data_IF_630948361196
#
_entry.id   IF_630948361196
#
_cell.length_a   1.000
_cell.length_b   1.000
_cell.length_c   1.000
_cell.angle_alpha   90.00
_cell.angle_beta   90.00
_cell.angle_gamma   90.00
#
_symmetry.space_group_name_H-M   'P 1'
#
loop_
_entity.id
_entity.type
_entity.pdbx_description
1 polymer ?
#
# COMPACT_ATOMS: atom_id res chain seq x y z
N UNK A 1 -3.39 1.62 -0.48
CA UNK A 1 -3.10 0.55 1.13
C UNK A 1 -2.58 -0.61 1.01
N UNK A 2 -1.38 -1.07 1.43
CA UNK A 2 -0.69 -2.01 1.98
C UNK A 2 -0.86 -2.53 3.21
N UNK A 3 -1.09 -3.73 3.60
CA UNK A 3 -1.31 -4.77 4.83
C UNK A 3 -0.56 -5.82 4.50
N UNK A 4 -0.15 -5.81 5.90
CA UNK A 4 0.75 -7.29 6.42
C UNK A 4 -0.50 -8.36 5.97
N UNK A 5 -0.08 -9.45 4.79
CA UNK A 5 -0.99 -10.08 5.29
C UNK A 5 -1.17 -11.51 5.98
N UNK A 6 -1.48 -11.42 7.30
CA UNK A 6 -1.58 -12.40 8.64
C UNK A 6 -3.00 -12.21 8.36
N UNK A 7 -3.71 -13.24 9.50
CA UNK A 7 -5.28 -13.29 9.65
C UNK A 7 -5.73 -12.06 10.12
N UNK A 8 -5.12 -11.58 11.68
CA UNK A 8 -5.21 -10.73 12.61
C UNK A 8 -5.67 -9.09 11.95
N UNK A 9 -4.90 -9.09 11.01
CA UNK A 9 -4.73 -7.64 9.87
C UNK A 9 -6.12 -7.79 8.78
N UNK A 10 -6.38 -9.17 8.29
CA UNK A 10 -7.05 -9.47 7.68
C UNK A 10 -8.49 -8.96 8.14
N UNK A 11 -8.84 -9.51 9.17
CA UNK A 11 -9.81 -9.03 10.22
C UNK A 11 -9.97 -7.50 10.31
N UNK A 12 -8.77 -7.14 10.70
CA UNK A 12 -9.50 -5.94 11.22
C UNK A 12 -9.59 -4.71 9.43
N UNK A 13 -8.83 -5.55 8.19
CA UNK A 13 -9.32 -4.81 6.93
C UNK A 13 -10.57 -5.09 6.28
N UNK A 14 -11.12 -6.30 7.10
CA UNK A 14 -12.24 -6.74 6.44
C UNK A 14 -13.38 -5.52 7.29
N UNK A 15 -13.31 -5.67 9.04
CA UNK A 15 -13.90 -5.01 9.60
C UNK A 15 -14.25 -3.36 9.12
N UNK A 16 -12.62 -2.54 8.95
CA UNK A 16 -12.78 -1.48 8.01
C UNK A 16 -13.89 -1.30 6.82
N UNK A 17 -13.40 -1.93 6.05
CA UNK A 17 -14.11 -2.20 4.41
C UNK A 17 -15.57 -2.20 4.50
N UNK A 18 -15.89 -3.55 5.32
CA UNK A 18 -17.24 -3.22 5.27
C UNK A 18 -18.05 -2.12 6.17
N UNK A 19 -17.39 -1.98 7.51
CA UNK A 19 -17.39 0.08 7.89
C UNK A 19 -17.85 1.00 6.83
N UNK A 20 -16.68 1.01 6.29
CA UNK A 20 -16.75 2.16 5.33
C UNK A 20 -17.54 2.25 3.92
N UNK A 21 -18.41 0.81 3.71
CA UNK A 21 -19.72 0.74 2.83
C UNK A 21 -19.10 -0.32 1.46
N UNK A 22 -17.59 -0.44 1.77
CA UNK A 22 -17.15 -1.34 0.18
C UNK A 22 -17.78 -2.41 0.23
N UNK A 23 -17.93 -2.91 -1.04
CA UNK A 23 -18.57 -4.05 -2.03
C UNK A 23 -18.22 -5.01 -1.44
N UNK A 24 -18.30 -6.27 -0.51
CA UNK A 24 -17.42 -7.33 -0.06
C UNK A 24 -18.51 -8.53 -1.12
N UNK A 25 -19.04 -8.20 -1.65
CA UNK A 25 -19.86 -9.49 -1.94
C UNK A 25 -19.01 -10.35 -2.60
N UNK A 26 -18.63 -11.78 -2.11
CA UNK A 26 -17.80 -13.20 -2.78
C UNK A 26 -16.54 -12.63 -2.40
N UNK A 27 -16.46 -11.79 -1.03
CA UNK A 27 -14.80 -11.71 -0.19
C UNK A 27 -15.11 -12.75 1.04
N UNK A 28 -13.62 -13.02 1.20
CA UNK A 28 -13.77 -13.29 2.44
C UNK A 28 -13.02 -12.86 3.21
N UNK A 29 -12.06 -13.22 4.53
CA UNK A 29 -11.02 -12.30 5.62
C UNK A 29 -9.83 -13.18 4.74
N UNK A 30 -9.99 -14.44 4.54
CA UNK A 30 -8.55 -15.12 3.80
C UNK A 30 -8.09 -14.72 2.54
N UNK A 31 -9.39 -13.72 1.83
CA UNK A 31 -8.55 -12.75 0.55
C UNK A 31 -7.94 -11.63 0.93
N UNK A 32 -7.83 -11.60 2.08
CA UNK A 32 -6.50 -10.10 2.70
C UNK A 32 -5.07 -11.13 3.42
N UNK A 33 -5.44 -12.58 3.12
CA UNK A 33 -3.62 -13.20 3.49
C UNK A 33 -3.02 -13.66 2.09
N UNK A 34 -3.79 -13.59 1.19
CA UNK A 34 -3.16 -13.79 -0.38
C UNK A 34 -2.22 -13.09 -0.71
N UNK A 35 -0.55 -12.80 -0.63
CA UNK A 35 -0.38 -12.17 -1.22
C UNK A 35 -0.54 -12.09 -2.80
N UNK A 36 -0.69 -12.46 -3.78
CA UNK A 36 -0.68 -12.70 -5.22
C UNK A 36 -2.29 -12.05 -5.65
N UNK A 37 -3.25 -11.99 -5.12
CA UNK A 37 -4.65 -10.71 -4.91
C UNK A 37 -4.07 -9.64 -4.54
N UNK A 38 -5.40 -8.93 -5.41
CA UNK A 38 -5.48 -7.11 -5.17
C UNK A 38 -7.02 -6.86 -5.32
N UNK A 39 -7.09 -6.32 -4.03
CA UNK A 39 -8.90 -5.57 -3.94
C UNK A 39 -8.82 -3.75 -4.13
N UNK A 40 -9.67 -4.03 -5.25
CA UNK A 40 -9.83 -2.46 -5.38
C UNK A 40 -11.09 -2.01 -5.42
N UNK A 41 -11.08 -0.67 -4.66
CA UNK A 41 -12.37 0.00 -4.27
C UNK A 41 -12.78 1.38 -5.58
N UNK A 42 -13.77 1.57 -5.58
CA UNK A 42 -14.29 2.94 -6.52
C UNK A 42 -13.25 2.58 -8.22
N UNK A 43 -13.70 4.03 -8.37
CA UNK A 43 -12.98 4.27 -9.88
C UNK A 43 -11.83 5.42 -9.89
N UNK A 44 -11.46 5.53 -10.75
CA UNK A 44 -10.52 6.93 -11.08
C UNK A 44 -11.28 8.43 -10.75
N UNK A 45 -10.70 9.51 -10.27
CA UNK A 45 -9.52 9.64 -9.39
C UNK A 45 -9.96 9.29 -8.07
N UNK A 46 -10.28 8.51 -8.20
CA UNK A 46 -10.90 8.16 -6.04
C UNK A 46 -10.70 6.27 -6.14
N UNK A 47 -10.28 6.03 -6.83
CA UNK A 47 -9.86 4.69 -6.94
C UNK A 47 -8.70 4.47 -5.85
N UNK A 48 -8.90 2.92 -5.18
CA UNK A 48 -7.87 2.52 -3.95
C UNK A 48 -7.71 1.44 -3.83
N UNK A 49 -6.28 0.83 -4.08
CA UNK A 49 -6.23 -0.37 -4.11
C UNK A 49 -5.24 -0.92 -2.81
N UNK A 50 -6.03 -1.91 -2.56
CA UNK A 50 -5.48 -2.88 -1.19
C UNK A 50 -4.56 -3.65 -1.35
N UNK A 51 -3.34 -3.19 -1.38
CA UNK A 51 -2.11 -4.61 -1.78
C UNK A 51 -1.53 -5.39 -0.49
N UNK A 52 -1.52 -6.58 -0.38
CA UNK A 52 -0.78 -7.64 0.23
C UNK A 52 1.06 -7.28 -0.11
N UNK A 53 1.09 -7.71 -0.94
CA UNK A 53 2.37 -7.11 -1.01
C UNK A 53 3.17 -5.98 -1.98
N UNK A 54 4.33 -5.40 -1.47
CA UNK A 54 5.11 -4.88 -3.07
C UNK A 54 6.61 -5.15 -3.25
N UNK A 55 6.52 -5.30 -4.29
CA UNK A 55 8.16 -5.48 -4.58
C UNK A 55 9.11 -5.01 -4.27
N UNK A 56 10.05 -6.12 -3.82
CA UNK A 56 11.29 -5.40 -3.13
C UNK A 56 11.08 -5.02 -1.67
N UNK A 57 10.03 -5.40 -1.35
CA UNK A 57 9.64 -5.01 0.00
C UNK A 57 9.16 -6.29 1.32
N UNK A 58 10.21 -6.02 2.14
CA UNK A 58 9.41 -6.78 3.42
C UNK A 58 8.35 -5.83 4.44
N UNK A 59 6.96 -6.24 4.30
CA UNK A 59 5.97 -5.35 5.43
C UNK A 59 6.77 -4.53 7.00
N UNK A 60 7.30 -5.68 7.55
CA UNK A 60 7.78 -5.76 8.93
C UNK A 60 8.66 -4.86 8.61
N UNK A 61 9.93 -4.53 7.60
CA UNK A 61 10.77 -3.30 7.60
C UNK A 61 10.29 -2.10 7.13
N UNK A 62 9.98 -1.96 5.89
CA UNK A 62 9.44 -0.94 5.60
C UNK A 62 8.16 -0.19 6.36
N UNK A 63 7.69 -1.22 7.52
CA UNK A 63 6.59 -0.35 8.45
C UNK A 63 7.24 -0.17 9.78
N UNK A 64 8.80 -0.19 9.87
CA UNK A 64 9.68 0.32 10.85
C UNK A 64 10.24 1.25 10.28
N UNK A 65 10.26 1.40 8.72
CA UNK A 65 10.85 2.83 8.40
C UNK A 65 9.98 3.90 8.05
N UNK A 66 8.71 3.18 8.00
CA UNK A 66 7.43 4.59 7.77
C UNK A 66 7.75 5.58 8.51
N UNK A 67 7.02 6.16 7.83
CA UNK A 67 7.11 8.17 7.53
C UNK A 67 6.07 8.47 8.05
N UNK A 68 5.49 8.75 9.57
CA UNK A 68 3.79 9.37 9.65
C UNK A 68 3.75 10.82 9.06
N UNK A 69 2.56 11.04 8.44
CA UNK A 69 2.22 12.43 7.70
C UNK A 69 0.74 12.48 8.45
N UNK A 70 0.65 14.19 8.97
CA UNK A 70 -1.11 14.24 8.68
C UNK A 70 -1.51 14.89 7.80
N UNK A 71 -2.77 14.68 7.28
CA UNK A 71 -3.50 14.68 6.77
C UNK A 71 -4.73 15.58 7.09
N UNK A 72 -4.90 16.46 6.70
CA UNK A 72 -5.81 17.54 7.69
C UNK A 72 -5.72 17.18 8.95
N UNK A 73 -6.34 16.01 9.52
CA UNK A 73 -6.44 15.41 11.06
C UNK A 73 -6.76 14.13 11.25
N UNK A 74 -6.40 14.00 10.24
CA UNK A 74 -6.02 11.92 9.98
C UNK A 74 -4.62 11.93 9.44
N UNK A 75 -3.87 10.99 10.83
CA UNK A 75 -2.52 10.43 10.71
C UNK A 75 -2.59 9.55 10.42
N UNK A 76 -1.54 9.16 8.87
CA UNK A 76 -1.64 8.15 7.89
C UNK A 76 0.15 7.53 7.96
N UNK A 77 0.34 6.31 7.45
CA UNK A 77 1.76 6.06 7.71
C UNK A 77 1.91 5.63 5.58
N UNK A 78 3.56 6.25 5.61
CA UNK A 78 3.60 6.45 3.84
C UNK A 78 4.98 5.24 4.40
N UNK A 79 5.61 4.96 2.74
CA UNK A 79 6.07 4.28 2.88
C UNK A 79 7.76 5.63 2.93
N UNK A 80 8.96 5.17 3.50
CA UNK A 80 10.29 6.03 3.51
C UNK A 80 10.24 6.38 1.93
N UNK A 81 11.06 7.62 1.91
CA UNK A 81 11.43 7.79 0.15
C UNK A 81 12.37 6.54 -0.22
N UNK A 82 13.30 6.03 0.59
CA UNK A 82 14.20 5.26 0.39
C UNK A 82 13.59 3.43 0.24
N UNK A 83 12.17 3.25 0.66
CA UNK A 83 11.65 2.21 0.60
C UNK A 83 10.57 2.57 -0.46
N UNK A 84 10.03 3.75 -1.07
CA UNK A 84 9.40 4.20 -2.02
C UNK A 84 10.26 3.67 -3.48
N UNK A 85 11.31 4.20 -3.51
CA UNK A 85 12.42 4.22 -4.41
C UNK A 85 13.02 2.91 -4.41
N UNK A 86 13.48 1.83 -3.36
CA UNK A 86 13.50 0.36 -3.78
C UNK A 86 11.41 0.01 -4.36
N UNK A 87 10.81 -0.06 -3.80
CA UNK A 87 9.44 -0.64 -4.25
C UNK A 87 9.64 -0.18 -6.21
N UNK A 88 9.59 1.20 -6.40
CA UNK A 88 9.91 1.08 -7.70
C UNK A 88 10.92 0.80 -8.90
N UNK A 89 12.35 0.50 -8.43
CA UNK A 89 12.95 -0.03 -9.11
C UNK A 89 12.83 -1.31 -8.99
N UNK A 90 12.14 -1.86 -8.06
CA UNK A 90 11.82 -3.34 -7.98
C UNK A 90 10.55 -3.86 -8.98
N UNK A 91 9.05 -2.67 -9.07
CA UNK A 91 8.33 -3.00 -10.15
C UNK A 91 8.82 -2.85 -11.38
N UNK A 92 9.64 -1.73 -11.96
CA UNK A 92 10.57 -1.53 -12.85
C UNK A 92 9.57 -1.30 -14.47
N UNK A 93 7.89 -0.47 -13.90
CA UNK A 93 7.07 0.02 -15.11
C UNK A 93 7.89 1.08 -15.90
N UNK A 94 7.52 1.78 -16.86
CA UNK A 94 7.79 2.49 -17.60
C UNK A 94 7.81 3.88 -17.04
N UNK A 95 6.61 4.20 -16.01
CA UNK A 95 6.14 5.27 -15.21
C UNK A 95 7.25 5.27 -13.92
N UNK A 96 7.67 3.83 -13.26
CA UNK A 96 8.24 4.11 -11.85
C UNK A 96 9.18 4.15 -12.07
N UNK A 97 10.60 4.10 -13.57
CA UNK A 97 11.36 4.61 -14.00
C UNK A 97 11.78 5.67 -13.85
N UNK A 98 11.00 6.54 -14.38
CA UNK A 98 11.00 8.09 -14.62
C UNK A 98 10.82 9.05 -13.55
N UNK A 99 9.82 7.71 -12.82
CA UNK A 99 9.69 8.62 -11.12
C UNK A 99 11.18 8.60 -10.35
N UNK A 100 11.75 7.06 -10.21
CA UNK A 100 12.63 6.66 -9.59
C UNK A 100 14.18 7.99 -9.74
N UNK A 101 14.19 8.80 -11.05
CA UNK A 101 15.03 9.76 -11.35
C UNK A 101 14.81 10.53 -10.66
N UNK A 102 13.34 11.00 -10.92
CA UNK A 102 12.97 12.51 -9.91
C UNK A 102 12.94 12.29 -8.42
N UNK A 103 12.85 11.18 -7.80
CA UNK A 103 12.69 10.77 -6.48
C UNK A 103 14.62 10.80 -6.12
N UNK A 104 15.23 10.21 -6.29
CA UNK A 104 16.71 10.41 -6.32
C UNK A 104 17.50 11.83 -6.25
N UNK A 105 16.90 12.70 -7.20
CA UNK A 105 16.87 13.88 -7.17
C UNK A 105 16.37 14.54 -6.09
N UNK A 106 15.74 14.49 -5.92
CA UNK A 106 14.77 15.51 -4.68
C UNK A 106 15.27 15.22 -3.01
N UNK A 107 15.86 13.80 -3.36
CA UNK A 107 16.64 13.35 -1.78
C UNK A 107 18.30 13.95 -2.22
N UNK A 108 18.62 14.45 -2.99
CA UNK A 108 20.33 15.12 -3.07
C UNK A 108 20.16 16.84 -2.96
N UNK A 109 18.89 17.31 -2.76
CA UNK A 109 18.45 18.83 -2.61
C UNK A 109 18.25 19.30 -1.33
#
# INVERSE_FOLDING_TARGET
>A
VWVKPEIINAHKVFAALSEFGAPLEGLSVEDFTDEESFFIIGINPNRIDILKKIPGLEFSGAYRNREIFTLKDVRASFLSLDDLILAKEASARPQDIADVEKLKKAKMS
#
